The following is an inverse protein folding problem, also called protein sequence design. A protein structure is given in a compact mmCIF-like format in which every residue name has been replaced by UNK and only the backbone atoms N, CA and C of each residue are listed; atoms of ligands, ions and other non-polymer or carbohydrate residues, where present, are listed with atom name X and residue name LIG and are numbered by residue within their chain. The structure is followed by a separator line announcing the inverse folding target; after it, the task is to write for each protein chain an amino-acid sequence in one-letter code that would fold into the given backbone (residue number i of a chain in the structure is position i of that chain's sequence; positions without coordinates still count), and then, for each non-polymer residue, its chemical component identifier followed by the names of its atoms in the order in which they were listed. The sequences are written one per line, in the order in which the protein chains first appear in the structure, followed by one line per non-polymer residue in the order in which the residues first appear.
data_IF_770950201024
#
_entry.id   IF_770950201024
#
_cell.length_a   1.000
_cell.length_b   1.000
_cell.length_c   1.000
_cell.angle_alpha   90.00
_cell.angle_beta   90.00
_cell.angle_gamma   90.00
#
_symmetry.space_group_name_H-M   'P 1'
#
loop_
_entity.id
_entity.type
_entity.pdbx_description
1 polymer ?
#
# COMPACT_ATOMS: atom_id res chain seq x y z
N UNK A 1 -1.17 -20.50 -2.95
CA UNK A 1 -1.98 -19.86 -2.28
C UNK A 1 -3.19 -20.48 -1.19
N UNK A 2 -4.13 -21.25 -1.40
CA UNK A 2 -4.69 -22.22 -0.01
C UNK A 2 -4.13 -22.62 1.07
N UNK A 3 -2.82 -23.46 0.91
CA UNK A 3 -2.39 -23.87 2.23
C UNK A 3 -1.32 -22.20 2.86
N UNK A 4 -1.37 -21.04 2.26
CA UNK A 4 -1.13 -20.49 3.03
C UNK A 4 -2.16 -19.41 3.72
N UNK A 5 -3.39 -19.21 2.95
CA UNK A 5 -4.44 -18.86 3.78
C UNK A 5 -5.03 -19.90 4.67
N UNK A 6 -5.00 -20.48 4.77
CA UNK A 6 -5.04 -21.64 5.64
C UNK A 6 -4.23 -21.78 7.17
N UNK A 7 -3.07 -21.99 6.22
CA UNK A 7 -1.91 -21.33 8.01
C UNK A 7 -2.19 -19.96 8.68
N UNK A 8 -2.69 -18.59 7.58
CA UNK A 8 -2.96 -17.64 8.37
C UNK A 8 -4.82 -17.71 9.01
N UNK A 9 -5.55 -18.17 8.57
CA UNK A 9 -6.60 -18.88 9.17
C UNK A 9 -5.91 -19.85 10.74
N UNK A 10 -5.46 -20.53 10.74
CA UNK A 10 -5.60 -21.79 11.88
C UNK A 10 -4.19 -21.46 12.59
N UNK A 11 -3.25 -20.49 12.11
CA UNK A 11 -2.17 -20.84 13.11
C UNK A 11 -1.37 -18.89 13.47
N UNK A 12 -2.31 -18.00 12.68
CA UNK A 12 -1.94 -16.66 13.02
C UNK A 12 -0.87 -16.03 14.35
N UNK A 13 -1.43 -16.52 15.42
CA UNK A 13 -0.92 -16.62 16.35
C UNK A 13 0.41 -16.69 17.15
N UNK A 14 0.66 -17.94 16.12
CA UNK A 14 2.39 -18.61 16.03
C UNK A 14 3.01 -18.19 14.96
N UNK A 15 2.92 -17.04 13.90
CA UNK A 15 3.26 -17.05 13.12
C UNK A 15 4.14 -15.69 13.55
N UNK A 16 5.79 -15.82 13.58
CA UNK A 16 6.23 -14.71 14.20
C UNK A 16 7.24 -13.79 12.69
N UNK A 17 8.16 -14.70 12.28
CA UNK A 17 8.99 -14.30 10.94
C UNK A 17 8.11 -13.99 9.63
N UNK A 18 7.19 -15.08 9.21
CA UNK A 18 6.80 -15.33 8.36
C UNK A 18 6.23 -14.34 7.68
N UNK A 19 5.74 -13.08 8.17
CA UNK A 19 4.34 -12.42 7.21
C UNK A 19 5.16 -11.84 6.18
N UNK A 20 6.08 -11.07 6.26
CA UNK A 20 6.75 -10.92 4.69
C UNK A 20 6.87 -12.04 3.78
N UNK A 21 6.91 -13.31 4.13
CA UNK A 21 6.62 -14.30 2.58
C UNK A 21 5.48 -14.41 2.61
N UNK A 22 4.52 -14.41 3.39
CA UNK A 22 3.13 -14.41 3.09
C UNK A 22 2.49 -13.14 2.47
N UNK A 23 2.99 -12.48 2.66
CA UNK A 23 2.57 -11.10 1.80
C UNK A 23 3.27 -11.32 0.27
N UNK A 24 4.77 -11.53 0.22
CA UNK A 24 5.09 -11.94 -0.92
C UNK A 24 4.48 -13.40 -2.05
N UNK A 25 4.06 -14.22 -1.59
CA UNK A 25 2.85 -15.15 -2.23
C UNK A 25 1.75 -14.44 -2.19
N UNK A 26 0.63 -13.81 -1.80
CA UNK A 26 -0.48 -12.81 -2.04
C UNK A 26 -0.14 -11.74 -2.84
N UNK A 27 1.20 -11.37 -2.73
CA UNK A 27 1.56 -10.41 -3.88
C UNK A 27 1.41 -10.84 -5.35
N UNK A 28 1.92 -11.92 -5.32
CA UNK A 28 2.50 -12.72 -6.69
C UNK A 28 0.81 -13.29 -7.17
N UNK A 29 -0.04 -13.80 -6.43
CA UNK A 29 -1.36 -14.16 -6.45
C UNK A 29 -2.13 -12.65 -6.69
N UNK A 30 -2.21 -11.59 -6.28
CA UNK A 30 -2.48 -10.70 -6.88
C UNK A 30 -2.73 -9.85 -8.15
N UNK A 31 -1.58 -10.63 -9.25
CA UNK A 31 -1.47 -10.07 -10.58
C UNK A 31 -2.02 -11.87 -11.08
N UNK A 32 -2.45 -12.82 -10.67
CA UNK A 32 -2.98 -13.92 -11.28
C UNK A 32 -4.47 -13.63 -12.04
N UNK A 33 -4.92 -14.45 -12.85
CA UNK A 33 -5.93 -14.37 -13.80
C UNK A 33 -7.43 -14.90 -13.54
N UNK A 34 -6.87 -16.41 -12.39
CA UNK A 34 -7.43 -16.95 -11.70
C UNK A 34 -8.53 -16.27 -11.01
N UNK A 35 -9.93 -16.06 -10.85
CA UNK A 35 -10.84 -15.49 -9.62
C UNK A 35 -10.37 -15.26 -8.62
N UNK A 36 -10.53 -17.79 -8.51
CA UNK A 36 -10.53 -18.50 -7.24
C UNK A 36 -9.45 -17.72 -6.37
N UNK A 37 -8.16 -17.66 -7.00
CA UNK A 37 -6.49 -17.38 -6.62
C UNK A 37 -6.72 -16.04 -5.98
N UNK A 38 -7.28 -15.19 -6.91
CA UNK A 38 -6.89 -13.68 -6.71
C UNK A 38 -7.42 -13.32 -5.31
N UNK A 39 -9.42 -13.96 -5.33
CA UNK A 39 -10.00 -13.56 -4.02
C UNK A 39 -9.62 -14.02 -2.94
N UNK A 40 -9.11 -15.51 -2.85
CA UNK A 40 -8.25 -16.34 -1.71
C UNK A 40 -7.15 -15.48 -0.97
N UNK A 41 -6.65 -15.01 -2.04
CA UNK A 41 -5.37 -14.37 -1.06
C UNK A 41 -5.92 -12.94 -1.22
N UNK A 42 -6.95 -12.07 -1.62
CA UNK A 42 -7.63 -10.62 -1.46
C UNK A 42 -8.01 -11.10 -0.29
N UNK A 43 -8.86 -11.92 0.39
CA UNK A 43 -9.94 -12.03 1.51
C UNK A 43 -8.90 -12.11 2.93
N UNK A 44 -7.60 -13.20 2.31
CA UNK A 44 -6.78 -13.48 3.71
C UNK A 44 -6.27 -11.65 3.27
N UNK A 45 -5.64 -10.94 2.36
CA UNK A 45 -4.90 -9.94 3.20
C UNK A 45 -5.93 -9.14 4.19
N UNK A 46 -7.29 -8.85 3.61
CA UNK A 46 -8.73 -8.03 3.97
C UNK A 46 -8.68 -8.71 5.30
N UNK A 47 -8.59 -10.07 5.69
CA UNK A 47 -8.90 -10.02 7.20
C UNK A 47 -7.22 -9.65 8.16
N UNK A 48 -6.40 -10.16 7.31
CA UNK A 48 -4.75 -9.52 8.19
C UNK A 48 -5.19 -8.14 8.44
N UNK A 49 -5.65 -7.39 7.27
CA UNK A 49 -5.46 -5.59 7.88
C UNK A 49 -6.73 -5.40 8.64
N UNK A 50 -7.62 -5.97 8.83
CA UNK A 50 -9.00 -5.54 9.70
C UNK A 50 -9.19 -6.49 10.50
N UNK A 51 -8.55 -7.27 10.99
CA UNK A 51 -8.47 -8.31 12.18
C UNK A 51 -7.08 -8.21 12.70
N UNK A 52 -6.37 -8.94 12.45
CA UNK A 52 -5.04 -9.19 12.69
C UNK A 52 -4.12 -7.73 13.19
N UNK A 53 -4.29 -6.54 12.05
CA UNK A 53 -3.21 -5.72 12.79
C UNK A 53 -3.89 -5.52 13.78
N UNK A 54 -5.24 -5.25 14.06
CA UNK A 54 -5.75 -4.43 15.77
C UNK A 54 -5.37 -5.71 16.38
N UNK A 55 -4.92 -6.66 16.44
CA UNK A 55 -4.92 -7.53 17.53
C UNK A 55 -3.48 -7.91 17.66
N UNK A 56 -2.38 -8.14 16.76
CA UNK A 56 -1.04 -8.14 16.71
C UNK A 56 0.24 -7.49 15.93
N UNK A 57 -0.29 -6.38 15.61
CA UNK A 57 0.80 -5.37 14.73
C UNK A 57 1.86 -5.67 15.25
N UNK A 58 2.51 -5.50 16.24
CA UNK A 58 3.59 -5.66 16.93
C UNK A 58 4.54 -6.78 15.97
N UNK A 59 3.52 -7.74 15.68
CA UNK A 59 4.59 -9.33 15.44
C UNK A 59 4.41 -8.92 14.15
N UNK A 60 3.98 -8.03 13.09
CA UNK A 60 4.32 -8.07 11.56
C UNK A 60 3.86 -6.59 11.16
N UNK A 61 4.81 -5.80 11.97
CA UNK A 61 5.36 -4.15 11.67
C UNK A 61 5.77 -4.36 10.65
N UNK A 62 6.99 -5.70 10.52
CA UNK A 62 8.32 -5.98 9.36
C UNK A 62 7.62 -6.05 8.18
N UNK A 63 6.72 -6.42 7.62
CA UNK A 63 5.96 -7.02 6.48
C UNK A 63 4.92 -5.98 6.12
N UNK A 64 5.12 -4.53 7.10
CA UNK A 64 4.64 -3.30 6.26
C UNK A 64 3.68 -3.11 5.02
N UNK A 65 5.48 -2.79 4.43
CA UNK A 65 5.96 -2.39 3.55
C UNK A 65 5.61 -3.21 2.28
N UNK A 66 5.25 -4.87 3.08
CA UNK A 66 5.39 -6.14 1.70
C UNK A 66 3.11 -5.82 1.32
N UNK A 67 2.57 -6.00 2.57
CA UNK A 67 1.50 -5.68 3.26
C UNK A 67 0.73 -4.26 1.76
N UNK A 68 1.58 -3.24 1.68
CA UNK A 68 0.85 -2.04 0.93
C UNK A 68 0.97 -2.58 -0.20
N UNK A 69 2.54 -3.31 -0.84
CA UNK A 69 2.70 -3.55 -2.06
C UNK A 69 1.65 -4.50 -2.33
N UNK A 70 1.24 -5.18 -1.78
CA UNK A 70 0.25 -6.55 -1.88
C UNK A 70 -0.80 -5.93 -2.26
N UNK A 71 -1.51 -4.74 -1.65
CA UNK A 71 -2.58 -4.00 -1.46
C UNK A 71 -2.55 -3.31 -3.40
N UNK A 72 -1.13 -2.72 -3.57
CA UNK A 72 -1.08 -1.67 -4.76
C UNK A 72 -0.99 -2.52 -6.19
N UNK A 73 -0.82 -4.00 -5.90
CA UNK A 73 -0.65 -5.55 -6.86
C UNK A 73 -2.40 -5.85 -7.28
N UNK A 74 -3.01 -5.52 -5.64
CA UNK A 74 -4.16 -6.17 -5.96
C UNK A 74 -5.31 -5.10 -6.57
N UNK A 75 -4.78 -3.22 -6.36
CA UNK A 75 -5.40 -2.63 -6.85
C UNK A 75 -5.51 -2.11 -8.37
N UNK A 76 -3.98 -2.76 -9.13
CA UNK A 76 -3.75 -2.54 -10.64
C UNK A 76 -3.85 -3.46 -11.10
N UNK A 77 -5.06 -4.94 -10.25
CA UNK A 77 -5.60 -5.89 -11.47
C UNK A 77 -6.65 -5.79 -12.35
N UNK A 78 -6.41 -5.00 -13.51
CA UNK A 78 -7.62 -4.52 -14.24
C UNK A 78 -8.15 -5.59 -14.53
N UNK A 79 -8.44 -6.83 -14.37
CA UNK A 79 -10.01 -7.46 -14.57
C UNK A 79 -10.87 -7.71 -13.38
N UNK A 80 -10.34 -6.95 -12.01
CA UNK A 80 -10.76 -7.20 -10.90
C UNK A 80 -11.23 -6.10 -9.99
N UNK A 81 -12.00 -5.06 -10.71
CA UNK A 81 -12.27 -3.43 -10.65
C UNK A 81 -12.71 -4.10 -9.00
N UNK A 82 -13.50 -4.20 -8.16
CA UNK A 82 -13.91 -4.24 -7.34
C UNK A 82 -13.01 -4.81 -6.03
N UNK A 83 -12.73 -5.47 -6.42
CA UNK A 83 -11.06 -5.80 -5.68
C UNK A 83 -10.07 -4.42 -5.49
N UNK A 84 -9.57 -3.78 -6.58
CA UNK A 84 -8.93 -2.68 -6.75
C UNK A 84 -9.62 -1.75 -5.78
N UNK A 85 -11.16 -1.02 -6.09
CA UNK A 85 -11.67 -0.42 -5.33
C UNK A 85 -11.29 -0.75 -3.41
N UNK A 86 -12.12 -1.82 -3.42
CA UNK A 86 -11.57 -2.39 -1.58
C UNK A 86 -10.04 -2.04 -1.24
N UNK A 87 -9.22 -2.86 -2.24
CA UNK A 87 -7.70 -2.73 -2.07
C UNK A 87 -7.52 -1.25 -1.90
N UNK A 88 -7.47 -0.24 -2.30
CA UNK A 88 -7.19 1.28 -2.26
C UNK A 88 -7.97 1.34 -0.75
N UNK A 89 -9.20 0.93 -0.53
CA UNK A 89 -9.32 1.22 0.90
C UNK A 89 -9.04 0.83 1.87
N UNK A 90 -8.41 -0.33 1.86
CA UNK A 90 -7.37 -0.85 2.55
C UNK A 90 -6.34 -0.04 2.75
N UNK A 91 -5.57 0.17 1.68
CA UNK A 91 -4.05 1.61 1.76
C UNK A 91 -4.68 2.42 2.71
N UNK A 92 -6.18 2.63 2.37
CA UNK A 92 -6.55 3.93 3.57
C UNK A 92 -6.56 3.36 5.21
N UNK A 93 -6.78 2.11 5.46
CA UNK A 93 -6.88 1.66 6.58
C UNK A 93 -5.22 1.19 7.08
N UNK A 94 -4.41 1.49 6.34
CA UNK A 94 -2.87 0.97 6.84
C UNK A 94 -2.43 2.66 7.03
N UNK A 95 -3.33 3.51 6.68
CA UNK A 95 -2.58 5.15 7.16
C UNK A 95 -3.03 5.16 8.78
N UNK A 96 -4.33 4.63 8.72
CA UNK A 96 -4.73 4.51 10.19
C UNK A 96 -3.71 3.75 11.45
N UNK A 97 -3.38 2.78 10.96
CA UNK A 97 -2.39 2.11 11.59
C UNK A 97 -0.71 2.64 11.75
N UNK A 98 -0.37 3.61 10.53
CA UNK A 98 0.74 4.14 11.04
C UNK A 98 0.50 5.42 11.91
N UNK A 99 -0.48 6.04 11.56
CA UNK A 99 -0.75 6.92 12.69
C UNK A 99 -1.06 6.29 13.89
N UNK A 100 -1.55 5.64 14.01
CA UNK A 100 -2.32 4.85 15.85
C UNK A 100 -0.83 4.46 16.66
N UNK A 101 0.25 3.67 15.74
CA UNK A 101 1.49 3.02 16.05
C UNK A 101 2.67 3.81 15.56
N UNK A 102 3.05 4.98 15.67
CA UNK A 102 4.35 5.59 14.98
C UNK A 102 5.24 5.20 15.83
N UNK A 103 5.57 4.66 17.33
CA UNK A 103 6.38 4.12 18.07
C UNK A 103 7.10 3.02 17.19
N UNK A 104 5.73 2.44 16.80
CA UNK A 104 6.30 0.78 16.52
C UNK A 104 7.09 0.66 15.46
N UNK A 105 7.19 1.99 14.33
CA UNK A 105 8.20 2.01 13.65
C UNK A 105 9.31 2.73 13.39
N UNK A 106 9.26 3.48 14.62
CA UNK A 106 10.54 4.03 15.04
C UNK A 106 11.60 2.86 16.13
N UNK A 107 10.87 2.37 16.31
CA UNK A 107 11.68 1.36 17.80
C UNK A 107 11.90 0.07 16.96
N UNK A 108 10.91 -0.95 16.33
CA UNK A 108 10.98 -1.98 15.71
C UNK A 108 12.37 -1.93 14.96
N UNK A 109 13.20 -2.08 14.86
CA UNK A 109 14.73 -2.34 14.27
C UNK A 109 14.94 -3.92 13.63
N UNK A 110 13.91 -4.31 13.01
CA UNK A 110 14.05 -5.60 12.18
C UNK A 110 14.68 -5.17 11.03
N UNK A 111 14.91 -4.63 10.19
CA UNK A 111 15.72 -4.60 9.02
C UNK A 111 17.04 -4.27 8.83
N UNK A 112 18.12 -5.13 8.53
CA UNK A 112 19.52 -4.91 8.82
C UNK A 112 20.25 -3.56 8.45
N UNK A 113 19.28 -2.75 7.45
CA UNK A 113 20.01 -1.65 7.19
C UNK A 113 19.27 -0.47 7.68
N UNK A 114 18.94 -0.80 8.83
CA UNK A 114 18.25 0.30 9.58
C UNK A 114 19.38 1.30 9.93
N UNK A 115 20.45 1.33 10.26
CA UNK A 115 21.57 1.80 11.45
C UNK A 115 21.87 3.03 10.93
N UNK A 116 21.83 3.21 9.33
CA UNK A 116 21.77 4.51 8.85
C UNK A 116 20.63 5.67 8.49
N UNK A 117 19.53 5.19 9.31
CA UNK A 117 18.42 6.07 9.12
C UNK A 117 18.31 6.69 10.26
N UNK A 118 17.90 8.24 10.66
CA UNK A 118 17.51 8.60 11.81
C UNK A 118 16.45 7.91 12.57
N UNK A 119 16.30 7.75 13.97
CA UNK A 119 15.13 7.32 14.23
C UNK A 119 13.84 8.16 14.28
N UNK A 120 13.74 9.17 14.24
CA UNK A 120 12.78 10.25 14.02
C UNK A 120 12.40 9.82 12.24
N UNK A 121 12.68 9.49 11.14
CA UNK A 121 12.43 9.15 9.74
C UNK A 121 12.22 7.48 9.50
N UNK A 122 12.64 6.95 10.65
CA UNK A 122 11.75 5.70 10.57
C UNK A 122 10.69 5.17 10.35
N UNK A 123 9.36 6.62 10.94
CA UNK A 123 8.30 6.55 10.59
C UNK A 123 7.49 7.07 9.27
N UNK A 124 9.05 7.36 8.51
CA UNK A 124 8.41 8.11 6.71
C UNK A 124 8.54 6.72 6.07
N UNK A 125 10.22 6.42 6.56
CA UNK A 125 10.53 5.62 5.61
C UNK A 125 10.12 4.18 5.50
N UNK A 126 9.51 3.98 7.15
CA UNK A 126 9.02 1.91 6.57
C UNK A 126 7.01 2.20 6.74
N UNK A 127 6.33 3.26 6.77
CA UNK A 127 5.14 4.23 7.29
C UNK A 127 4.79 4.91 6.01
N UNK A 128 4.88 6.31 6.28
CA UNK A 128 4.06 6.56 5.16
C UNK A 128 4.24 6.91 3.95
N UNK A 129 5.98 6.81 3.18
CA UNK A 129 6.37 6.83 2.19
C UNK A 129 6.63 5.76 1.29
N UNK A 130 6.09 4.42 1.66
CA UNK A 130 6.00 3.11 1.12
C UNK A 130 4.37 3.74 0.37
N UNK A 131 3.72 3.82 1.50
CA UNK A 131 2.32 3.72 1.43
C UNK A 131 1.83 5.35 0.60
N UNK A 132 2.43 6.41 0.56
CA UNK A 132 1.78 7.47 -0.44
C UNK A 132 2.47 7.18 -1.78
N UNK A 133 3.47 6.32 -1.90
CA UNK A 133 4.13 6.00 -3.51
C UNK A 133 3.56 4.84 -3.88
N UNK A 134 3.00 3.81 -3.46
CA UNK A 134 2.15 2.86 -3.65
C UNK A 134 0.64 3.45 -4.02
N UNK A 135 0.07 4.62 -3.31
CA UNK A 135 -1.24 4.98 -4.10
C UNK A 135 -0.28 5.93 -5.23
N UNK A 136 0.48 6.32 -5.99
CA UNK A 136 1.12 7.17 -6.55
C UNK A 136 0.94 6.33 -8.03
N UNK A 137 1.71 4.86 -7.26
CA UNK A 137 2.08 3.90 -8.24
C UNK A 137 0.82 3.37 -8.68
N UNK A 138 -0.68 3.28 -8.05
CA UNK A 138 -1.53 3.12 -8.41
C UNK A 138 -2.32 4.08 -9.68
N UNK A 139 -2.02 5.64 -9.39
CA UNK A 139 -2.24 6.28 -9.71
C UNK A 139 -1.81 6.67 -11.39
N UNK A 140 -0.40 5.87 -11.81
CA UNK A 140 0.14 6.12 -12.65
C UNK A 140 -0.08 4.73 -14.07
N UNK A 141 -0.53 3.51 -12.96
CA UNK A 141 -1.05 2.24 -13.72
C UNK A 141 -2.15 2.03 -13.99
N UNK A 142 -2.98 2.03 -13.49
CA UNK A 142 -4.35 2.11 -12.84
C UNK A 142 -5.32 2.74 -14.63
N UNK A 143 -6.67 2.08 -14.56
CA UNK A 143 -8.03 3.21 -15.29
C UNK A 143 -8.36 4.55 -14.46
N UNK A 144 -9.03 5.02 -15.05
CA UNK A 144 -9.28 5.91 -14.67
C UNK A 144 -10.03 6.42 -13.54
N UNK A 145 -11.19 5.36 -13.21
CA UNK A 145 -11.80 5.48 -12.46
C UNK A 145 -11.27 5.07 -10.99
N UNK A 146 -9.91 3.73 -11.02
CA UNK A 146 -9.28 3.50 -10.30
C UNK A 146 -8.26 4.83 -9.49
N UNK A 147 -7.50 4.76 -10.75
CA UNK A 147 -6.46 6.26 -10.86
C UNK A 147 -7.26 7.31 -9.76
N UNK A 148 -8.77 7.63 -10.56
CA UNK A 148 -9.24 8.97 -9.49
C UNK A 148 -9.66 8.54 -7.75
N UNK A 149 -9.66 7.72 -7.73
CA UNK A 149 -9.88 6.93 -6.01
C UNK A 149 -8.86 6.82 -5.59
N UNK A 150 -7.60 6.49 -5.96
CA UNK A 150 -6.33 6.40 -5.53
C UNK A 150 -5.75 7.90 -4.94
N UNK A 151 -5.50 8.56 -5.78
CA UNK A 151 -5.39 10.38 -6.23
C UNK A 151 -6.23 10.46 -4.62
N UNK A 152 -7.66 10.74 -4.55
CA UNK A 152 -8.63 10.73 -3.63
C UNK A 152 -8.23 10.64 -2.40
N UNK A 153 -7.62 9.17 -1.96
CA UNK A 153 -7.14 8.81 -1.11
C UNK A 153 -5.78 9.05 -0.61
N UNK A 154 -4.77 9.39 -1.47
CA UNK A 154 -3.97 10.13 -1.31
C UNK A 154 -3.58 10.95 -0.58
N UNK A 155 -4.64 12.35 -1.52
CA UNK A 155 -4.74 13.70 -1.19
C UNK A 155 -5.56 13.96 0.42
N UNK A 156 -6.55 12.76 0.75
CA UNK A 156 -7.01 12.75 2.01
C UNK A 156 -6.46 12.03 3.10
N UNK A 157 -5.39 11.47 3.32
CA UNK A 157 -4.39 10.55 3.60
C UNK A 157 -3.57 12.10 4.24
N UNK A 158 -2.64 12.86 3.01
CA UNK A 158 -2.21 13.75 3.03
C UNK A 158 -2.38 15.13 4.06
N UNK A 159 -3.94 15.33 3.65
CA UNK A 159 -5.21 16.38 4.07
C UNK A 159 -5.34 16.18 5.51
N UNK A 160 -5.20 14.44 6.15
CA UNK A 160 -5.76 14.34 7.60
C UNK A 160 -4.45 14.44 8.63
N UNK A 161 -3.07 13.56 7.81
CA UNK A 161 -2.24 13.57 8.76
C UNK A 161 -1.11 14.22 8.41
N UNK A 162 -0.80 15.16 7.63
CA UNK A 162 -0.01 15.71 7.04
C UNK A 162 0.71 17.09 7.75
N UNK A 163 -0.15 17.25 9.09
CA UNK A 163 0.53 18.21 10.38
C UNK A 163 1.49 17.27 11.19
N UNK A 164 1.46 15.99 10.84
CA UNK A 164 1.75 14.84 12.10
C UNK A 164 3.56 14.79 10.79
N UNK A 165 3.84 15.08 9.91
CA UNK A 165 4.96 15.35 9.06
C UNK A 165 6.07 15.98 9.18
N UNK A 166 7.27 15.86 9.25
CA UNK A 166 8.33 16.40 9.12
C UNK A 166 8.57 17.38 8.20
N UNK A 167 8.78 18.62 8.60
CA UNK A 167 9.17 19.57 7.50
C UNK A 167 9.90 19.08 5.87
N UNK A 168 11.06 18.20 6.27
CA UNK A 168 11.63 17.91 5.47
C UNK A 168 11.09 16.41 4.13
N UNK A 169 10.25 16.08 5.12
CA UNK A 169 9.56 14.78 3.93
C UNK A 169 8.56 15.06 3.36
N UNK A 170 8.31 16.33 3.43
CA UNK A 170 7.19 17.21 2.39
C UNK A 170 8.02 17.43 0.63
N UNK A 171 9.36 17.10 1.03
CA UNK A 171 9.94 17.62 -0.38
C UNK A 171 10.20 16.16 -0.82
N UNK A 172 10.08 14.98 -0.44
CA UNK A 172 10.41 13.73 -0.51
C UNK A 172 8.50 13.31 -1.34
N UNK A 173 7.46 13.65 -0.48
CA UNK A 173 6.17 13.43 -0.88
C UNK A 173 5.71 14.54 -2.08
N UNK A 174 6.82 15.75 -2.43
CA UNK A 174 6.26 16.55 -3.35
C UNK A 174 7.31 16.18 -4.94
N UNK A 175 8.34 15.45 -4.53
CA UNK A 175 8.53 14.73 -5.68
C UNK A 175 7.56 13.78 -6.58
N UNK A 176 7.31 12.94 -5.53
CA UNK A 176 5.84 11.82 -5.22
C UNK A 176 4.95 12.18 -6.25
N UNK A 177 4.21 13.70 -5.83
CA UNK A 177 3.15 14.56 -6.50
C UNK A 177 3.49 15.20 -7.64
N UNK A 178 4.75 15.55 -8.07
CA UNK A 178 4.83 16.28 -8.90
C UNK A 178 4.79 15.53 -10.58
N UNK A 179 5.49 13.78 -10.10
CA UNK A 179 5.55 12.80 -10.98
C UNK A 179 4.14 12.69 -10.93
N UNK A 180 3.05 12.48 -10.33
CA UNK A 180 2.22 12.05 -10.65
C UNK A 180 1.36 13.65 -11.80
N UNK A 181 1.27 14.66 -11.94
CA UNK A 181 1.09 15.62 -12.53
C UNK A 181 2.21 15.69 -13.93
N UNK A 182 3.34 15.16 -13.89
CA UNK A 182 3.97 15.35 -15.10
C UNK A 182 3.28 15.08 -16.12
N UNK A 183 2.92 16.44 -17.26
CA UNK A 183 1.89 16.01 -18.45
C UNK A 183 3.18 15.37 -19.52
N UNK A 184 4.10 14.50 -19.28
CA UNK A 184 5.07 14.07 -20.01
C UNK A 184 4.48 12.35 -20.41
N UNK A 185 3.06 12.12 -19.82
CA UNK A 185 2.38 11.41 -20.37
C UNK A 185 1.48 11.13 -21.05
N UNK A 186 1.06 12.29 -21.85
CA UNK A 186 0.28 12.22 -22.63
C UNK A 186 1.12 11.86 -23.88
N UNK A 187 0.66 11.03 -25.23
CA UNK A 187 0.82 10.28 -26.49
C UNK A 187 0.25 12.06 -27.01
N UNK A 188 1.42 12.49 -27.39
CA UNK A 188 1.00 13.93 -28.25
C UNK A 188 0.10 12.84 -29.64
N UNK A 189 -1.30 12.79 -29.59
CA UNK A 189 -2.12 13.00 -30.85
C UNK A 189 -3.46 12.49 -29.82
N UNK A 190 -4.51 13.56 -29.80
CA UNK A 190 -5.59 13.71 -30.69
C UNK A 190 -5.35 15.34 -31.08
N UNK A 191 -5.13 15.94 -32.75
CA UNK A 191 -5.48 17.13 -33.20
C UNK A 191 -7.05 16.96 -32.89
N UNK A 192 -7.35 17.64 -31.69
CA UNK A 192 -8.97 18.13 -31.69
C UNK A 192 -8.63 19.30 -33.39
N UNK A 193 -9.81 18.40 -34.27
CA UNK A 193 -10.12 19.41 -35.40
C UNK A 193 -11.23 20.35 -34.75
N UNK A 194 -10.27 21.63 -35.21
CA UNK A 194 -11.30 22.82 -34.73
C UNK A 194 -12.18 22.89 -35.54
N UNK A 195 -13.14 22.08 -35.86
CA UNK A 195 -14.70 23.26 -36.48
C UNK A 195 -14.58 24.38 -36.24
N UNK A 196 -15.01 25.10 -36.72
CA UNK A 196 -14.89 26.67 -36.98
C UNK A 196 -13.74 26.96 -38.16
#
# INVERSE_FOLDING_TARGET
VRCIAQMVNSQANNIKSGWKNIFSVFHLAAGDQEESIVELAFHTTKKIITDLYEKQFTAMIDSFQDAVKCLSEFACNARFHDLSMEAIRLVRTCALNVNAAPHLFREHAGMENDVAIPEDDRVWVRGWFPLLFSLSCVVNRCKLDVRTRALTVLFEIVKTYGDTFSAHWWKDLFKVLFRIFDNTKLPEQHTEKAEW
#
